data_IF_700031327071
#
_entry.id   IF_700031327071
#
_cell.length_a   1.000
_cell.length_b   1.000
_cell.length_c   1.000
_cell.angle_alpha   90.00
_cell.angle_beta   90.00
_cell.angle_gamma   90.00
#
_symmetry.space_group_name_H-M   'P 1'
#
loop_
_entity.id
_entity.type
_entity.pdbx_description
1 polymer ?
#
# COMPACT_ATOMS: atom_id res chain seq x y z
N UNK A 1 22.22 -18.66 53.65
CA UNK A 1 22.09 -17.72 53.00
C UNK A 1 22.81 -17.80 51.91
N UNK A 2 24.49 -18.62 51.50
CA UNK A 2 24.96 -18.80 50.51
C UNK A 2 24.50 -19.79 49.73
N UNK A 3 23.47 -20.54 50.19
CA UNK A 3 22.87 -21.45 48.54
C UNK A 3 21.71 -20.95 48.18
N UNK A 4 21.05 -20.17 48.69
CA UNK A 4 20.02 -19.21 48.62
C UNK A 4 20.59 -17.95 47.14
N UNK A 5 21.67 -17.71 47.52
CA UNK A 5 22.23 -16.53 46.66
C UNK A 5 22.54 -17.14 45.52
N UNK A 6 22.56 -18.39 45.62
CA UNK A 6 23.36 -19.31 44.59
C UNK A 6 22.26 -20.16 43.59
N UNK A 7 21.26 -20.47 44.40
CA UNK A 7 20.24 -20.67 43.34
C UNK A 7 18.85 -19.39 42.91
N UNK A 8 18.95 -18.06 42.77
CA UNK A 8 18.75 -16.92 42.85
C UNK A 8 19.44 -16.65 41.42
N UNK A 9 20.87 -16.75 41.43
CA UNK A 9 21.90 -16.69 40.65
C UNK A 9 21.54 -17.68 39.08
N UNK A 10 21.51 -18.96 39.72
CA UNK A 10 21.37 -20.15 38.77
C UNK A 10 19.67 -19.52 37.81
N UNK A 11 18.86 -19.72 39.17
CA UNK A 11 17.39 -19.48 38.20
C UNK A 11 17.20 -18.07 37.15
N UNK A 12 18.27 -17.13 37.21
CA UNK A 12 18.29 -16.08 37.04
C UNK A 12 19.07 -16.07 35.16
N UNK A 13 20.35 -17.50 35.28
CA UNK A 13 20.83 -17.12 33.70
C UNK A 13 19.96 -18.38 33.30
N UNK A 14 19.25 -19.09 33.75
CA UNK A 14 18.40 -20.00 33.26
C UNK A 14 17.14 -19.30 32.69
N UNK A 15 16.64 -18.30 33.38
CA UNK A 15 15.59 -17.49 32.39
C UNK A 15 16.42 -16.30 31.50
N UNK A 16 17.85 -16.00 31.59
CA UNK A 16 18.45 -15.61 30.48
C UNK A 16 18.76 -16.21 29.34
N UNK A 17 18.48 -17.47 29.54
CA UNK A 17 19.09 -18.60 28.59
C UNK A 17 17.62 -19.31 27.67
N UNK A 18 16.47 -19.19 28.61
CA UNK A 18 15.48 -19.71 27.69
C UNK A 18 14.37 -18.52 27.00
N UNK A 19 14.62 -17.07 28.23
CA UNK A 19 14.50 -15.90 26.82
C UNK A 19 15.26 -15.59 25.74
N UNK A 20 16.85 -16.38 25.60
CA UNK A 20 17.12 -16.20 23.89
C UNK A 20 17.24 -17.11 23.63
N UNK A 21 16.32 -18.00 23.69
CA UNK A 21 16.01 -19.56 22.77
C UNK A 21 14.86 -19.75 22.59
N UNK A 22 13.70 -18.98 23.22
CA UNK A 22 12.68 -18.28 22.92
C UNK A 22 12.39 -17.32 22.02
N UNK A 23 13.76 -15.97 21.87
CA UNK A 23 13.91 -15.34 21.34
C UNK A 23 14.42 -15.74 19.91
N UNK A 24 14.53 -16.86 19.63
CA UNK A 24 15.33 -18.17 18.77
C UNK A 24 14.72 -18.25 17.67
N UNK A 25 13.72 -19.21 18.40
CA UNK A 25 12.51 -19.82 17.98
C UNK A 25 11.78 -18.20 17.25
N UNK A 26 11.31 -17.70 17.14
CA UNK A 26 10.69 -16.99 17.16
C UNK A 26 10.89 -16.12 16.03
N UNK A 27 12.40 -15.69 16.13
CA UNK A 27 13.09 -15.25 14.59
C UNK A 27 13.20 -16.67 13.44
N UNK A 28 13.55 -17.51 13.59
CA UNK A 28 13.16 -18.60 12.49
C UNK A 28 11.71 -18.97 12.45
N UNK A 29 10.25 -18.62 13.31
CA UNK A 29 9.18 -18.88 12.62
C UNK A 29 8.91 -17.57 11.80
N UNK A 30 9.39 -16.26 12.13
CA UNK A 30 9.00 -15.10 11.30
C UNK A 30 9.87 -15.44 9.99
N UNK A 31 11.49 -15.93 10.03
CA UNK A 31 11.95 -16.27 8.75
C UNK A 31 11.29 -17.00 7.71
N UNK A 32 10.72 -18.19 8.14
CA UNK A 32 9.50 -19.67 7.50
C UNK A 32 8.73 -18.86 7.15
N UNK A 33 7.61 -18.11 8.08
CA UNK A 33 6.74 -17.69 7.23
C UNK A 33 6.62 -16.45 6.51
N UNK A 34 8.16 -15.23 6.19
CA UNK A 34 8.32 -14.79 5.32
C UNK A 34 8.70 -15.28 3.81
N UNK A 35 9.47 -16.50 4.05
CA UNK A 35 9.85 -17.59 2.73
C UNK A 35 8.25 -18.15 2.41
N UNK A 36 7.49 -18.60 3.20
CA UNK A 36 5.81 -18.44 3.30
C UNK A 36 5.28 -17.40 2.21
N UNK A 37 5.35 -15.87 2.76
CA UNK A 37 4.88 -15.17 2.10
C UNK A 37 5.48 -14.65 1.13
N UNK A 38 6.70 -14.78 0.42
CA UNK A 38 7.46 -14.57 -0.47
C UNK A 38 6.65 -15.32 -1.62
N UNK A 39 6.98 -16.76 -1.38
CA UNK A 39 6.11 -17.38 -2.59
C UNK A 39 4.70 -16.98 -2.52
N UNK A 40 4.00 -16.91 -1.94
CA UNK A 40 2.36 -16.45 -1.79
C UNK A 40 2.63 -15.32 -2.67
N UNK A 41 3.55 -14.24 -2.20
CA UNK A 41 3.53 -13.05 -3.58
C UNK A 41 4.13 -13.46 -5.20
N UNK A 42 4.85 -14.32 -5.06
CA UNK A 42 5.18 -15.23 -6.35
C UNK A 42 3.93 -15.58 -7.38
N UNK A 43 2.65 -15.87 -7.05
CA UNK A 43 1.45 -16.14 -7.25
C UNK A 43 0.95 -15.66 -7.77
N UNK A 44 1.25 -14.13 -7.15
CA UNK A 44 0.53 -13.12 -7.90
C UNK A 44 0.26 -12.33 -9.75
N UNK A 45 -0.48 -12.04 -10.14
CA UNK A 45 -0.86 -11.61 -11.16
C UNK A 45 0.12 -10.39 -11.06
N UNK A 46 0.87 -9.80 -12.74
CA UNK A 46 1.45 -8.96 -13.19
C UNK A 46 0.71 -7.56 -12.55
N UNK A 47 -0.82 -7.84 -12.73
CA UNK A 47 -1.62 -6.41 -13.02
C UNK A 47 -1.83 -6.06 -11.61
N UNK A 48 -2.00 -7.55 -11.06
CA UNK A 48 -2.69 -7.34 -9.12
C UNK A 48 -1.17 -6.67 -8.66
N UNK A 49 -0.32 -7.10 -9.00
CA UNK A 49 1.30 -6.49 -7.88
C UNK A 49 1.15 -5.13 -8.74
N UNK A 50 1.18 -4.65 -9.88
CA UNK A 50 1.58 -3.03 -10.46
C UNK A 50 0.15 -2.59 -9.92
N UNK A 51 -1.30 -2.94 -9.67
CA UNK A 51 -2.63 -2.18 -9.37
C UNK A 51 -2.24 -1.88 -7.57
N UNK A 52 -1.50 -2.64 -7.09
CA UNK A 52 -1.96 -2.74 -5.09
C UNK A 52 -0.53 -1.69 -5.05
N UNK A 53 0.83 -2.04 -5.90
CA UNK A 53 1.77 -0.84 -5.86
C UNK A 53 1.41 0.29 -5.73
N UNK A 54 0.80 0.95 -7.19
CA UNK A 54 0.33 2.26 -7.17
C UNK A 54 -0.71 2.34 -6.24
N UNK A 55 -2.03 1.82 -5.80
CA UNK A 55 -2.56 2.01 -4.49
C UNK A 55 -1.56 2.23 -3.18
N UNK A 56 -0.06 2.07 -3.31
CA UNK A 56 0.33 2.15 -1.96
C UNK A 56 0.20 2.71 -1.05
N UNK A 57 0.58 4.18 -1.36
CA UNK A 57 0.63 5.57 -0.77
C UNK A 57 -0.68 5.92 0.01
N UNK A 58 -1.60 5.68 -0.76
CA UNK A 58 -2.96 6.06 -0.24
C UNK A 58 -3.41 4.74 1.03
N UNK A 59 -3.17 3.43 0.54
CA UNK A 59 -3.52 2.78 1.82
C UNK A 59 -2.52 2.53 2.72
N UNK A 60 -0.75 2.98 2.92
CA UNK A 60 -0.20 2.93 3.81
C UNK A 60 -0.57 3.83 4.70
N UNK A 61 -1.23 5.11 4.22
CA UNK A 61 -1.54 6.45 4.89
C UNK A 61 -2.78 6.55 5.37
N UNK A 62 -3.55 5.30 4.93
CA UNK A 62 -4.83 5.21 5.73
C UNK A 62 -4.43 4.77 6.82
N UNK A 63 -3.76 3.43 6.89
CA UNK A 63 -3.61 2.81 8.32
C UNK A 63 -2.45 3.56 8.68
N UNK A 64 -2.73 4.35 9.86
CA UNK A 64 -2.19 5.68 10.51
C UNK A 64 -1.27 4.95 12.05
N UNK A 65 -1.39 3.12 12.30
CA UNK A 65 -0.42 2.36 13.00
C UNK A 65 0.08 1.49 12.43
N UNK A 66 0.30 1.57 11.63
CA UNK A 66 1.19 0.69 10.45
C UNK A 66 2.77 0.74 10.86
N UNK A 67 2.99 1.54 11.36
CA UNK A 67 4.62 2.26 11.17
C UNK A 67 5.27 1.36 12.59
N UNK A 68 4.32 1.20 13.71
CA UNK A 68 4.86 0.46 14.81
C UNK A 68 5.66 -1.01 14.51
N UNK A 69 5.41 -1.36 12.90
CA UNK A 69 6.36 -2.30 12.49
C UNK A 69 7.90 -2.02 11.94
N UNK A 70 7.66 -0.99 11.34
CA UNK A 70 9.44 -0.05 10.56
C UNK A 70 9.93 0.58 11.57
N UNK A 71 10.57 -0.10 12.14
CA UNK A 71 12.00 1.28 13.09
C UNK A 71 12.72 1.63 11.53
N UNK A 72 13.29 2.97 12.18
CA UNK A 72 13.25 4.38 11.63
C UNK A 72 14.46 4.43 10.60
N UNK A 73 15.36 3.16 10.21
CA UNK A 73 16.48 3.33 9.65
C UNK A 73 17.19 2.56 8.40
N UNK A 74 17.87 3.58 7.51
CA UNK A 74 17.53 2.83 5.80
C UNK A 74 19.30 1.74 6.36
N UNK A 75 19.84 1.54 6.97
CA UNK A 75 20.69 0.75 7.23
C UNK A 75 20.51 -0.68 7.83
N UNK A 76 19.59 -0.61 8.65
CA UNK A 76 19.24 -1.68 8.77
C UNK A 76 18.23 -2.63 8.15
N UNK A 77 18.57 -3.41 6.93
CA UNK A 77 18.31 -4.45 6.25
C UNK A 77 17.32 -5.50 6.84
N UNK A 78 17.23 -5.58 7.96
CA UNK A 78 16.56 -6.42 9.23
C UNK A 78 15.43 -6.67 9.89
N UNK A 79 14.74 -5.56 8.89
CA UNK A 79 13.14 -5.88 8.68
C UNK A 79 11.98 -6.79 7.96
N UNK A 80 12.17 -8.18 8.53
CA UNK A 80 11.50 -9.11 7.56
C UNK A 80 9.73 -8.94 8.07
N UNK A 81 9.52 -7.97 8.00
CA UNK A 81 7.49 -7.78 8.29
C UNK A 81 7.39 -7.68 7.08
N UNK A 82 6.67 -8.34 6.30
CA UNK A 82 6.21 -8.16 4.93
C UNK A 82 4.24 -7.79 4.67
N UNK A 83 3.85 -6.77 4.66
CA UNK A 83 2.54 -6.04 5.04
C UNK A 83 1.55 -6.74 3.74
N UNK A 84 1.39 -7.67 3.89
CA UNK A 84 0.83 -9.36 2.79
C UNK A 84 -0.89 -8.59 2.59
N UNK A 85 -0.96 -7.68 3.09
CA UNK A 85 -2.51 -7.02 2.78
C UNK A 85 -2.22 -5.59 1.55
N UNK A 86 -0.75 -5.36 1.40
CA UNK A 86 -0.48 -4.06 0.17
C UNK A 86 -0.04 -4.97 -1.09
N UNK A 87 -0.31 -6.46 -1.10
CA UNK A 87 0.47 -7.08 -2.11
C UNK A 87 -1.09 -7.55 -3.16
N UNK A 88 -2.04 -7.94 -2.24
CA UNK A 88 -3.26 -8.69 -3.38
C UNK A 88 -4.90 -8.05 -2.68
N UNK A 89 -5.67 -7.75 -3.51
CA UNK A 89 -7.55 -7.84 -3.45
C UNK A 89 -7.75 -8.96 -2.38
N UNK A 90 -8.03 -8.09 -1.17
CA UNK A 90 -10.01 -8.77 -0.95
C UNK A 90 -8.46 -9.93 0.08
N UNK A 91 -7.31 -9.58 0.56
CA UNK A 91 -6.92 -10.63 1.57
C UNK A 91 -7.01 -9.72 2.77
N UNK A 92 -7.99 -9.74 3.28
CA UNK A 92 -8.65 -9.00 4.34
C UNK A 92 -8.48 -9.76 5.95
N UNK A 93 -8.54 -11.56 5.29
CA UNK A 93 -8.49 -12.43 6.75
C UNK A 93 -7.66 -12.09 7.63
N UNK A 94 -6.52 -11.75 7.25
CA UNK A 94 -5.10 -11.38 8.30
C UNK A 94 -5.58 -9.92 8.62
N UNK A 95 -6.55 -9.02 8.79
CA UNK A 95 -6.91 -7.53 9.11
C UNK A 95 -7.76 -7.82 10.28
N UNK A 96 -7.83 -6.89 11.51
CA UNK A 96 -8.97 -7.38 12.34
C UNK A 96 -10.11 -6.38 11.95
N UNK A 97 -11.24 -6.81 12.78
CA UNK A 97 -12.42 -6.02 12.40
C UNK A 97 -12.44 -4.13 12.32
N UNK A 98 -11.34 -3.96 13.70
CA UNK A 98 -11.50 -2.22 13.50
C UNK A 98 -10.68 -1.56 12.27
N UNK A 99 -9.83 -2.59 11.61
CA UNK A 99 -8.91 -2.32 10.43
C UNK A 99 -9.51 -2.37 9.03
N UNK A 100 -10.55 -3.11 9.28
CA UNK A 100 -11.40 -3.61 7.90
C UNK A 100 -12.76 -2.24 8.27
N UNK A 101 -12.64 -2.01 9.20
CA UNK A 101 -14.12 -0.96 8.76
C UNK A 101 -13.24 0.43 9.05
N UNK A 102 -11.81 0.62 9.27
CA UNK A 102 -11.33 1.89 8.81
C UNK A 102 -11.06 1.96 7.26
N UNK A 103 -10.69 0.95 6.75
CA UNK A 103 -10.77 0.84 5.36
C UNK A 103 -12.39 1.20 4.71
N UNK A 104 -13.14 0.76 4.90
CA UNK A 104 -14.22 1.00 4.38
C UNK A 104 -14.99 2.43 4.77
N UNK A 105 -14.61 2.83 6.12
CA UNK A 105 -15.06 4.71 5.77
C UNK A 105 -14.68 5.64 5.54
N UNK A 106 -12.77 4.77 5.01
CA UNK A 106 -12.13 6.23 4.72
C UNK A 106 -12.22 5.97 2.32
N UNK A 107 -12.62 4.71 2.29
CA UNK A 107 -13.39 4.81 1.03
C UNK A 107 -14.31 5.34 0.59
N UNK A 108 -15.88 4.84 1.52
CA UNK A 108 -17.25 5.25 1.50
C UNK A 108 -16.85 7.22 2.01
N UNK A 109 -16.40 7.65 2.75
CA UNK A 109 -16.24 8.67 3.31
C UNK A 109 -15.23 9.98 2.21
N UNK A 110 -14.61 9.14 1.85
CA UNK A 110 -13.43 10.07 0.95
C UNK A 110 -13.69 10.15 -0.60
N UNK A 111 -14.82 9.25 -1.24
CA UNK A 111 -14.44 8.95 -2.51
C UNK A 111 -16.55 9.12 -2.74
N UNK A 112 -17.05 8.77 -1.83
CA UNK A 112 -19.01 8.45 -2.11
C UNK A 112 -18.76 7.68 -2.75
N UNK A 113 -18.68 6.37 -2.37
CA UNK A 113 -18.57 4.91 -3.00
C UNK A 113 -19.22 4.49 -2.30
N UNK A 114 -20.36 3.47 -2.95
CA UNK A 114 -21.49 2.40 -2.49
C UNK A 114 -21.64 1.12 -3.11
N UNK A 115 -21.16 0.95 -4.57
CA UNK A 115 -21.52 -0.14 -5.84
C UNK A 115 -20.22 0.32 -6.75
N UNK A 116 -20.05 -1.11 -7.52
CA UNK A 116 -19.44 -1.19 -8.17
C UNK A 116 -19.44 0.04 -9.28
N UNK A 117 -20.75 0.64 -9.53
CA UNK A 117 -21.03 1.82 -10.75
C UNK A 117 -19.89 2.53 -10.10
N UNK A 118 -20.14 3.18 -9.10
CA UNK A 118 -19.61 4.37 -8.58
C UNK A 118 -17.88 4.11 -8.30
N UNK A 119 -17.28 3.39 -8.11
CA UNK A 119 -16.02 2.49 -8.27
C UNK A 119 -15.28 2.80 -9.77
N UNK A 120 -16.44 2.29 -10.64
CA UNK A 120 -15.47 2.56 -11.73
C UNK A 120 -15.76 4.02 -12.40
N UNK A 121 -17.16 4.70 -12.04
CA UNK A 121 -17.32 6.11 -12.63
C UNK A 121 -16.36 6.94 -11.95
N UNK A 122 -15.94 6.27 -10.61
CA UNK A 122 -15.04 7.88 -9.66
C UNK A 122 -13.52 7.14 -10.22
N UNK A 123 -13.07 5.70 -10.60
CA UNK A 123 -12.00 5.53 -11.34
C UNK A 123 -11.41 6.51 -12.88
N UNK A 124 -12.72 6.68 -13.50
CA UNK A 124 -12.54 7.28 -14.47
C UNK A 124 -12.57 8.34 -14.56
N UNK A 125 -13.09 9.38 -13.63
CA UNK A 125 -13.12 10.65 -13.21
C UNK A 125 -11.54 11.09 -12.78
N UNK A 126 -10.40 10.27 -11.74
CA UNK A 126 -9.49 10.23 -12.01
C UNK A 126 -8.47 10.05 -13.01
N UNK A 127 -8.64 8.89 -13.49
CA UNK A 127 -7.58 9.04 -14.59
C UNK A 127 -8.23 9.97 -16.31
N UNK A 128 -9.25 9.98 -16.51
CA UNK A 128 -9.37 11.20 -17.33
C UNK A 128 -9.11 12.71 -17.02
N UNK A 129 -8.81 13.26 -16.03
CA UNK A 129 -8.27 14.38 -14.89
C UNK A 129 -6.72 14.43 -15.10
N UNK A 130 -6.40 13.46 -15.32
CA UNK A 130 -4.76 12.95 -16.15
C UNK A 130 -4.42 12.90 -17.21
N UNK A 131 -5.73 13.00 -18.26
CA UNK A 131 -5.60 12.52 -19.33
C UNK A 131 -5.27 11.33 -19.59
N UNK A 132 -5.69 10.15 -19.00
CA UNK A 132 -5.52 8.94 -19.40
C UNK A 132 -7.35 8.41 -19.80
N UNK A 133 -7.30 7.73 -20.70
CA UNK A 133 -8.70 7.43 -21.68
C UNK A 133 -8.54 5.75 -21.64
N UNK A 134 -9.01 4.82 -20.85
CA UNK A 134 -9.04 3.26 -21.18
C UNK A 134 -10.23 2.82 -21.71
N UNK A 135 -9.92 1.93 -22.82
CA UNK A 135 -11.24 1.05 -23.18
C UNK A 135 -12.04 0.31 -22.32
N UNK A 136 -11.90 -0.22 -21.12
CA UNK A 136 -12.34 -1.15 -19.99
C UNK A 136 -13.25 -0.41 -19.30
N UNK A 137 -12.91 1.52 -19.93
CA UNK A 137 -14.04 2.19 -18.79
C UNK A 137 -14.88 3.46 -19.68
N UNK A 138 -14.69 2.93 -21.46
CA UNK A 138 -15.24 3.83 -22.75
C UNK A 138 -16.95 4.29 -22.53
N UNK A 139 -17.04 3.35 -21.54
CA UNK A 139 -19.00 3.29 -21.88
C UNK A 139 -19.25 3.86 -20.33
N UNK A 140 -18.26 3.74 -19.17
CA UNK A 140 -18.57 4.43 -18.07
C UNK A 140 -18.61 6.00 -18.21
N UNK A 141 -19.39 6.48 -17.27
CA UNK A 141 -19.64 7.88 -17.15
C UNK A 141 -19.16 8.38 -15.98
N UNK A 142 -18.19 9.33 -15.97
CA UNK A 142 -17.54 10.00 -14.96
C UNK A 142 -18.15 10.68 -14.07
N UNK A 143 -18.17 10.62 -12.84
CA UNK A 143 -18.71 11.16 -11.23
C UNK A 143 -18.58 12.33 -11.30
N UNK A 144 -17.25 13.21 -11.24
CA UNK A 144 -16.79 14.18 -11.39
C UNK A 144 -16.38 14.40 -12.56
N UNK A 145 -16.07 15.93 -13.13
CA UNK A 145 -15.79 16.46 -13.91
C UNK A 145 -13.79 16.75 -13.37
N UNK A 146 -13.17 16.74 -14.30
CA UNK A 146 -11.84 16.68 -13.73
C UNK A 146 -11.62 17.95 -12.92
N UNK A 147 -12.31 19.32 -12.69
CA UNK A 147 -12.06 20.52 -12.08
C UNK A 147 -12.83 20.39 -10.66
N UNK A 148 -13.67 19.18 -10.68
CA UNK A 148 -14.58 19.03 -9.33
C UNK A 148 -13.64 18.22 -8.39
N UNK A 149 -12.53 17.21 -8.68
CA UNK A 149 -11.82 16.36 -8.17
C UNK A 149 -10.64 17.45 -6.89
N UNK A 150 -10.61 16.78 -5.95
CA UNK A 150 -9.82 17.17 -4.70
C UNK A 150 -8.40 17.64 -5.31
N UNK A 151 -8.08 16.63 -6.34
CA UNK A 151 -6.78 17.02 -6.75
C UNK A 151 -6.41 17.94 -7.92
N UNK A 152 -7.66 18.77 -8.23
CA UNK A 152 -7.36 19.85 -9.26
C UNK A 152 -7.08 20.86 -8.07
N UNK A 153 -5.72 21.13 -8.64
CA UNK A 153 -5.11 22.69 -7.98
C UNK A 153 -4.42 23.41 -9.38
N UNK A 154 -5.11 24.81 -8.71
CA UNK A 154 -4.55 25.91 -9.36
C UNK A 154 -4.41 25.71 -11.22
N UNK A 155 -5.52 24.92 -11.90
CA UNK A 155 -5.61 24.61 -13.11
C UNK A 155 -4.86 23.61 -13.55
N UNK A 156 -4.50 22.84 -12.37
CA UNK A 156 -3.73 21.52 -12.97
C UNK A 156 -4.57 20.16 -12.25
N UNK A 157 -4.23 19.03 -12.60
CA UNK A 157 -4.41 17.87 -11.97
C UNK A 157 -3.30 17.19 -11.52
N UNK A 158 -3.30 16.65 -10.38
CA UNK A 158 -1.71 16.31 -10.05
C UNK A 158 -1.73 14.77 -9.69
N UNK A 159 -0.61 14.48 -11.05
CA UNK A 159 -1.25 12.67 -11.77
C UNK A 159 -0.45 12.10 -11.06
N UNK A 160 0.33 11.98 -10.18
CA UNK A 160 1.12 11.10 -9.28
C UNK A 160 -0.73 10.34 -7.73
N UNK A 161 -0.67 11.32 -7.40
CA UNK A 161 -1.80 11.26 -6.41
C UNK A 161 -3.19 11.12 -7.34
N UNK A 162 -3.56 11.13 -8.43
CA UNK A 162 -4.82 10.90 -8.58
C UNK A 162 -5.12 9.67 -9.45
N UNK A 163 -3.57 8.73 -10.07
CA UNK A 163 -3.17 7.56 -10.24
C UNK A 163 -3.37 6.62 -9.03
N UNK A 164 -2.65 6.81 -7.81
CA UNK A 164 -2.70 6.53 -6.53
C UNK A 164 -4.25 6.19 -6.22
N UNK A 165 -5.13 6.98 -5.94
CA UNK A 165 -6.47 7.68 -5.74
C UNK A 165 -6.82 6.84 -6.25
N UNK A 166 -6.96 6.49 -8.24
CA UNK A 166 -7.75 5.62 -9.02
C UNK A 166 -7.27 4.51 -8.52
N UNK A 167 -5.96 4.04 -8.27
CA UNK A 167 -5.94 2.43 -7.95
C UNK A 167 -6.35 2.22 -6.25
N UNK A 168 -6.49 3.01 -5.64
CA UNK A 168 -6.93 2.79 -4.40
C UNK A 168 -7.99 2.25 -4.26
N UNK A 169 -9.13 3.36 -5.14
CA UNK A 169 -10.59 3.12 -5.64
C UNK A 169 -10.67 1.64 -6.13
N UNK A 170 -10.26 0.96 -7.46
CA UNK A 170 -10.40 -0.13 -8.02
C UNK A 170 -10.25 -1.40 -6.89
N UNK A 171 -8.87 -1.10 -5.90
CA UNK A 171 -8.97 -2.34 -5.12
C UNK A 171 -9.36 -2.25 -3.93
N UNK A 172 -9.93 -1.42 -3.29
CA UNK A 172 -10.68 -1.36 -2.07
C UNK A 172 -12.28 -2.07 -3.00
N UNK A 173 -12.51 -1.29 -4.19
CA UNK A 173 -13.74 -1.52 -4.60
C UNK A 173 -13.54 -3.36 -4.79
N UNK A 174 -12.82 -3.96 -5.23
CA UNK A 174 -13.12 -5.24 -5.09
C UNK A 174 -12.89 -5.72 -3.90
N UNK A 175 -12.75 -5.57 -2.68
CA UNK A 175 -12.45 -5.52 -0.95
C UNK A 175 -14.05 -5.60 -0.87
N UNK A 176 -14.84 -4.10 -1.13
CA UNK A 176 -16.05 -4.19 -0.37
C UNK A 176 -16.71 -3.53 -1.23
N UNK A 177 -17.08 -3.45 -2.36
CA UNK A 177 -17.99 -2.52 -3.18
C UNK A 177 -18.78 -4.01 -4.42
N UNK A 178 -18.00 -4.87 -3.96
CA UNK A 178 -18.80 -6.02 -5.06
C UNK A 178 -18.15 -6.10 -6.99
N UNK A 179 -16.87 -4.75 -6.88
CA UNK A 179 -16.01 -5.18 -8.15
C UNK A 179 -15.33 -6.56 -8.78
N UNK A 180 -15.73 -7.08 -9.92
CA UNK A 180 -15.09 -8.42 -9.78
C UNK A 180 -13.88 -7.97 -10.04
N UNK A 181 -13.02 -9.09 -9.52
CA UNK A 181 -10.98 -8.93 -9.67
C UNK A 181 -10.60 -8.89 -10.65
N UNK A 182 -11.52 -9.48 -12.09
CA UNK A 182 -11.21 -9.75 -13.03
C UNK A 182 -10.83 -8.33 -13.94
N UNK A 183 -12.15 -7.48 -13.99
CA UNK A 183 -12.47 -6.10 -14.22
C UNK A 183 -11.32 -5.32 -13.93
N UNK A 184 -10.86 -5.26 -12.49
CA UNK A 184 -9.92 -4.20 -12.01
C UNK A 184 -9.02 -4.72 -12.59
N UNK A 185 -8.00 -6.13 -12.80
CA UNK A 185 -7.47 -6.92 -13.26
C UNK A 185 -6.86 -6.10 -14.80
N UNK A 186 -7.79 -6.17 -15.62
CA UNK A 186 -8.23 -5.66 -17.28
C UNK A 186 -7.87 -4.16 -17.32
N UNK A 187 -8.38 -3.23 -16.23
CA UNK A 187 -7.99 -1.99 -15.93
C UNK A 187 -6.36 -1.61 -15.76
N UNK A 188 -6.26 -2.53 -14.82
CA UNK A 188 -4.49 -2.34 -14.52
C UNK A 188 -3.81 -2.22 -15.89
N UNK A 189 -3.95 -3.66 -16.71
CA UNK A 189 -3.39 -4.07 -17.34
C UNK A 189 -3.16 -2.81 -18.50
N UNK A 190 -4.58 -2.06 -18.94
CA UNK A 190 -4.86 -0.71 -19.61
C UNK A 190 -3.92 0.19 -19.33
N UNK A 191 -3.62 0.19 -18.31
CA UNK A 191 -3.01 1.52 -16.84
C UNK A 191 -1.56 1.79 -17.58
N UNK A 192 -0.93 0.38 -17.26
CA UNK A 192 0.39 0.00 -17.16
C UNK A 192 1.53 0.59 -18.02
N UNK A 193 1.08 0.89 -19.46
CA UNK A 193 1.80 1.35 -20.30
C UNK A 193 2.05 2.79 -20.23
N UNK A 194 0.63 3.55 -19.78
CA UNK A 194 0.52 5.17 -19.56
C UNK A 194 1.30 5.58 -18.49
N UNK A 195 1.16 4.92 -16.85
CA UNK A 195 2.37 5.00 -16.12
C UNK A 195 3.62 4.97 -16.38
N UNK A 196 3.85 3.72 -17.19
CA UNK A 196 4.82 3.26 -17.73
C UNK A 196 6.28 4.87 -18.93
N UNK A 197 4.81 5.54 -19.52
CA UNK A 197 5.54 6.37 -20.33
C UNK A 197 5.72 7.73 -19.30
N UNK A 198 5.10 7.55 -18.38
CA UNK A 198 5.13 8.92 -17.38
C UNK A 198 6.39 8.78 -16.00
N UNK A 199 6.22 7.83 -15.94
CA UNK A 199 7.11 7.60 -14.35
C UNK A 199 8.13 6.34 -15.05
N UNK A 200 9.74 6.41 -15.03
CA UNK A 200 10.53 5.47 -14.76
C UNK A 200 10.65 4.33 -14.26
N UNK A 201 10.35 4.97 -12.33
CA UNK A 201 10.76 3.58 -11.33
C UNK A 201 10.00 4.53 -10.32
N UNK A 202 9.56 3.89 -9.44
CA UNK A 202 8.62 4.32 -8.34
C UNK A 202 9.38 5.37 -7.23
N UNK A 203 10.57 6.19 -7.04
CA UNK A 203 11.27 6.69 -6.73
C UNK A 203 10.50 8.03 -7.77
N UNK A 204 10.44 8.10 -8.79
CA UNK A 204 10.16 9.58 -9.50
C UNK A 204 8.99 10.40 -9.16
N UNK A 205 7.69 8.40 -9.01
CA UNK A 205 6.35 8.77 -8.97
C UNK A 205 6.20 8.71 -7.69
N UNK A 206 7.00 8.84 -6.52
CA UNK A 206 6.98 9.05 -5.23
C UNK A 206 7.24 10.26 -5.11
N UNK A 207 8.57 10.53 -5.36
CA UNK A 207 8.78 12.23 -5.53
C UNK A 207 7.09 13.35 -6.05
N UNK A 208 6.96 13.36 -7.10
CA UNK A 208 5.77 13.58 -7.44
C UNK A 208 4.58 13.68 -6.44
N UNK A 209 4.33 12.32 -6.21
CA UNK A 209 3.31 12.18 -4.96
C UNK A 209 3.22 13.14 -3.85
N UNK A 210 4.51 12.89 -3.75
CA UNK A 210 4.94 14.02 -1.91
C UNK A 210 4.55 15.31 -2.38
N UNK A 211 5.28 16.02 -3.45
CA UNK A 211 4.94 17.05 -3.73
C UNK A 211 3.71 17.47 -4.31
N UNK A 212 2.77 16.62 -4.92
CA UNK A 212 1.33 16.60 -5.05
C UNK A 212 0.52 16.47 -3.67
N UNK A 213 0.50 15.48 -3.27
CA UNK A 213 0.22 15.41 -1.26
C UNK A 213 0.20 16.45 -0.63
N UNK A 214 1.33 17.42 -0.81
CA UNK A 214 1.33 18.85 0.36
C UNK A 214 0.91 19.83 -0.12
N UNK A 215 0.32 19.70 -1.88
CA UNK A 215 -0.89 20.60 -2.38
C UNK A 215 -2.47 20.81 -1.88
N UNK A 216 -2.46 18.70 -1.48
CA UNK A 216 -3.91 18.77 -1.22
C UNK A 216 -3.99 18.62 -0.01
N UNK A 217 -3.25 18.32 0.61
CA UNK A 217 -2.96 18.33 2.64
C UNK A 217 -1.72 19.65 2.90
N UNK A 218 -2.92 20.12 3.95
CA UNK A 218 -1.92 21.72 4.51
C UNK A 218 -1.34 21.75 5.61
N UNK A 219 -1.57 20.09 6.45
CA UNK A 219 -1.36 20.19 7.78
C UNK A 219 0.14 19.29 7.47
N UNK A 220 1.12 20.14 8.61
CA UNK A 220 2.67 19.53 8.08
C UNK A 220 2.74 18.59 8.92
N UNK A 221 1.97 17.94 9.81
CA UNK A 221 1.99 16.67 10.39
C UNK A 221 1.38 15.54 9.50
N UNK A 222 0.28 15.78 8.58
CA UNK A 222 0.11 14.95 7.35
C UNK A 222 0.98 14.80 6.56
N UNK A 223 1.57 15.84 6.02
CA UNK A 223 2.98 16.08 5.60
C UNK A 223 4.12 14.91 5.52
N UNK A 224 4.65 15.52 6.43
CA UNK A 224 5.55 14.25 7.31
C UNK A 224 5.44 13.21 7.46
N UNK A 225 4.15 12.90 7.61
CA UNK A 225 3.37 11.27 7.54
C UNK A 225 3.28 10.95 6.81
N UNK A 226 3.03 11.24 5.38
CA UNK A 226 3.11 10.87 3.95
C UNK A 226 4.68 10.77 3.29
N UNK A 227 5.80 11.58 4.10
CA UNK A 227 7.18 11.62 3.29
C UNK A 227 7.55 10.28 4.13
N UNK A 228 7.45 10.21 5.45
CA UNK A 228 8.07 8.64 5.97
C UNK A 228 7.44 7.99 5.49
N UNK A 229 6.43 7.62 4.97
CA UNK A 229 5.41 6.54 4.02
C UNK A 229 5.84 6.81 2.44
N UNK A 230 5.76 7.36 1.97
CA UNK A 230 6.35 7.52 0.77
C UNK A 230 7.99 6.62 0.70
N UNK A 231 8.91 7.29 1.85
CA UNK A 231 10.28 6.90 1.97
C UNK A 231 10.18 5.51 1.92
N UNK A 232 9.82 5.38 3.60
CA UNK A 232 9.75 3.52 3.59
C UNK A 232 9.33 2.35 2.49
N UNK A 233 8.34 3.04 1.06
CA UNK A 233 7.97 2.12 0.22
C UNK A 233 9.44 2.03 -0.81
N UNK A 234 9.98 3.08 -0.81
CA UNK A 234 11.03 2.96 -1.60
C UNK A 234 12.48 1.98 -1.07
N UNK A 235 12.32 1.43 -0.01
CA UNK A 235 14.04 0.55 0.08
C UNK A 235 13.51 -0.52 1.13
N UNK A 236 12.08 -0.33 1.69
CA UNK A 236 11.85 -1.39 2.87
C UNK A 236 11.90 -2.91 2.22
N UNK A 237 12.25 -3.76 2.29
CA UNK A 237 12.53 -5.48 1.73
C UNK A 237 10.75 -5.54 1.48
N UNK A 238 10.21 -5.32 2.59
CA UNK A 238 8.44 -5.86 2.45
C UNK A 238 7.69 -5.07 2.00
N UNK A 239 8.72 -3.77 1.10
CA UNK A 239 7.55 -2.82 0.31
C UNK A 239 7.08 -3.21 -1.05
N UNK A 240 5.70 -3.22 -1.30
CA UNK A 240 5.37 -3.35 -3.00
C UNK A 240 6.16 -2.99 -3.76
N UNK A 241 6.69 -1.63 -3.64
CA UNK A 241 7.64 -0.91 -4.31
C UNK A 241 9.03 -1.09 -4.77
N UNK A 242 9.89 -2.15 -3.73
CA UNK A 242 11.00 -3.17 -3.66
C UNK A 242 10.81 -4.25 -4.22
N UNK A 243 9.40 -5.09 -4.01
CA UNK A 243 9.02 -5.96 -4.25
C UNK A 243 8.72 -6.36 -5.67
N UNK A 244 8.19 -5.15 -6.34
CA UNK A 244 7.65 -5.06 -7.42
C UNK A 244 8.38 -3.85 -8.48
N UNK A 245 9.43 -3.51 -8.39
CA UNK A 245 9.68 -2.32 -8.92
C UNK A 245 9.55 -1.94 -10.41
N UNK A 246 9.13 -0.69 -10.77
CA UNK A 246 8.06 -0.32 -11.48
C UNK A 246 8.82 -0.55 -13.31
N UNK A 247 10.42 -0.82 -13.24
CA UNK A 247 11.04 -1.02 -14.29
C UNK A 247 10.66 -2.08 -14.90
N UNK A 248 11.02 -3.11 -14.20
CA UNK A 248 10.72 -4.33 -14.27
C UNK A 248 9.35 -4.61 -14.83
N UNK A 249 8.62 -4.03 -15.23
CA UNK A 249 7.13 -4.93 -15.88
C UNK A 249 7.19 -4.35 -17.31
N UNK A 250 8.72 -3.75 -17.66
CA UNK A 250 8.65 -3.60 -19.37
C UNK A 250 8.07 -4.78 -20.00
N UNK A 251 7.78 -4.69 -21.18
CA UNK A 251 7.23 -5.44 -22.35
C UNK A 251 8.20 -5.84 -23.43
#
# INVERSE_FOLDING_TARGET
MFKFLKEIKEAFQEGVEEAKEELKEEQEKEKNRNIDVLNKLSEISQEERFGTSLAAPFRTTAFMDWFSLFKSSRELKEEDVIPVHLYKYGYLDELNESDIERLKNQQEGSFDIENEEDVLSITQSFLLGVGISLHSLENIKPKYQPEELICFKEGKLLPAWSLSAAASTLVSGVEFNGLPKEKSLKIFSELLPDVQKRYKNWDEFGDDYLREDGLINSEKKAIKQTDNTIYNLTFKFGSPWVQFPLETYQL
#
